data_IF_802317821996
#
_entry.id   IF_802317821996
#
_cell.length_a   1.000
_cell.length_b   1.000
_cell.length_c   1.000
_cell.angle_alpha   90.00
_cell.angle_beta   90.00
_cell.angle_gamma   90.00
#
_symmetry.space_group_name_H-M   'P 1'
#
loop_
_entity.id
_entity.type
_entity.pdbx_description
1 polymer ?
#
# COMPACT_ATOMS: atom_id res chain seq x y z
N UNK A 1 -44.87 17.44 -59.81
CA UNK A 1 -43.84 19.13 -59.29
C UNK A 1 -44.54 19.31 -57.91
N UNK A 2 -44.06 19.18 -56.59
CA UNK A 2 -42.82 19.63 -56.24
C UNK A 2 -42.37 18.54 -55.00
N UNK A 3 -41.36 18.33 -54.98
CA UNK A 3 -41.08 17.41 -53.92
C UNK A 3 -40.68 18.87 -53.00
N UNK A 4 -40.46 17.96 -51.30
CA UNK A 4 -39.67 18.87 -50.45
C UNK A 4 -39.47 17.91 -49.60
N UNK A 5 -37.93 17.75 -49.23
CA UNK A 5 -36.91 17.26 -48.76
C UNK A 5 -37.14 17.29 -47.40
N UNK A 6 -37.08 15.89 -46.88
CA UNK A 6 -36.43 15.97 -45.33
C UNK A 6 -35.36 16.40 -44.74
N UNK A 7 -34.95 17.30 -44.54
CA UNK A 7 -33.75 17.91 -43.74
C UNK A 7 -33.35 17.09 -42.12
N UNK A 8 -32.43 16.06 -42.88
CA UNK A 8 -31.76 15.72 -41.35
C UNK A 8 -30.84 16.73 -40.89
N UNK A 9 -30.29 16.91 -39.51
CA UNK A 9 -29.60 17.54 -39.31
C UNK A 9 -29.00 16.52 -38.14
N UNK A 10 -27.15 15.67 -38.58
CA UNK A 10 -27.00 15.39 -37.56
C UNK A 10 -25.66 15.96 -36.93
N UNK A 11 -25.78 16.68 -36.14
CA UNK A 11 -24.60 17.06 -35.21
C UNK A 11 -23.66 16.47 -34.97
N UNK A 12 -22.40 16.25 -35.48
CA UNK A 12 -21.16 15.82 -35.63
C UNK A 12 -20.35 17.00 -33.77
N UNK A 13 -20.61 15.90 -32.69
CA UNK A 13 -20.21 16.66 -31.77
C UNK A 13 -18.53 15.98 -31.63
N UNK A 14 -17.62 16.74 -31.99
CA UNK A 14 -16.52 16.53 -32.06
C UNK A 14 -15.74 16.13 -30.21
N UNK A 15 -16.06 15.45 -29.25
CA UNK A 15 -15.47 15.82 -28.38
C UNK A 15 -14.07 16.18 -28.07
N UNK A 16 -13.54 16.80 -27.20
CA UNK A 16 -12.51 17.56 -26.66
C UNK A 16 -11.55 16.27 -25.65
N UNK A 17 -10.85 15.61 -25.82
CA UNK A 17 -10.46 14.64 -25.20
C UNK A 17 -8.54 15.29 -24.56
N UNK A 18 -8.66 15.82 -23.42
CA UNK A 18 -7.54 16.01 -22.80
C UNK A 18 -6.71 15.35 -23.77
N UNK A 19 -5.14 15.66 -24.04
CA UNK A 19 -4.04 15.23 -24.49
C UNK A 19 -3.49 15.15 -22.93
N UNK A 20 -3.06 14.32 -22.12
CA UNK A 20 -2.46 14.17 -21.47
C UNK A 20 -0.93 14.12 -21.49
N UNK A 21 0.36 14.61 -21.24
CA UNK A 21 1.40 14.41 -22.34
C UNK A 21 2.12 12.94 -21.54
N UNK A 22 2.31 12.20 -22.56
CA UNK A 22 2.94 11.08 -23.00
C UNK A 22 4.27 11.45 -22.24
N UNK A 23 4.61 10.60 -21.00
CA UNK A 23 5.75 10.40 -19.94
C UNK A 23 6.76 9.31 -21.01
N UNK A 24 7.73 10.28 -21.65
CA UNK A 24 8.51 9.86 -22.88
C UNK A 24 9.55 8.80 -21.82
N UNK A 25 9.63 7.57 -22.12
CA UNK A 25 11.26 7.01 -21.94
C UNK A 25 12.33 7.43 -21.76
N UNK A 26 13.06 7.68 -20.15
CA UNK A 26 13.95 8.22 -20.47
C UNK A 26 14.96 7.13 -21.48
N UNK A 27 15.81 8.19 -22.05
CA UNK A 27 16.83 7.69 -23.20
C UNK A 27 18.03 8.82 -22.62
N UNK A 28 19.10 8.25 -22.66
CA UNK A 28 20.12 8.77 -22.66
C UNK A 28 20.71 10.32 -23.35
N UNK A 29 21.22 11.22 -23.17
CA UNK A 29 20.75 12.59 -23.74
C UNK A 29 19.71 13.19 -23.75
N UNK A 30 18.60 12.72 -23.40
CA UNK A 30 17.27 13.74 -23.48
C UNK A 30 17.23 14.59 -22.12
N UNK A 31 16.77 15.38 -22.45
CA UNK A 31 16.65 16.88 -21.74
C UNK A 31 15.95 16.27 -20.12
N UNK A 32 16.75 16.80 -19.12
CA UNK A 32 15.78 17.00 -17.72
C UNK A 32 15.89 17.71 -16.76
N UNK A 33 15.18 17.89 -16.12
CA UNK A 33 14.60 19.36 -15.84
C UNK A 33 15.34 19.52 -14.61
N UNK A 34 16.00 18.70 -13.49
CA UNK A 34 16.79 18.99 -12.36
C UNK A 34 18.13 18.43 -12.42
N UNK A 35 19.40 19.40 -11.98
CA UNK A 35 20.51 18.74 -12.09
C UNK A 35 20.54 17.54 -10.62
N UNK A 36 21.09 16.63 -10.96
CA UNK A 36 21.34 15.41 -10.21
C UNK A 36 19.83 14.99 -9.91
N UNK A 37 19.12 15.07 -10.07
CA UNK A 37 17.43 13.90 -10.39
C UNK A 37 18.38 12.53 -11.02
N UNK A 38 17.82 11.68 -10.32
CA UNK A 38 18.32 10.30 -10.96
C UNK A 38 16.49 9.25 -11.30
N UNK A 39 16.71 8.62 -12.33
CA UNK A 39 15.93 7.46 -12.59
C UNK A 39 16.72 6.31 -13.36
N UNK A 40 16.29 5.07 -12.81
CA UNK A 40 16.19 4.09 -12.96
C UNK A 40 15.40 2.94 -14.52
N UNK A 41 15.98 2.74 -15.09
CA UNK A 41 15.37 2.39 -16.88
C UNK A 41 16.34 1.16 -16.77
N UNK A 42 15.51 -0.05 -16.38
CA UNK A 42 16.13 -1.75 -16.79
C UNK A 42 17.17 -1.65 -16.29
N UNK A 43 16.90 -1.65 -14.51
CA UNK A 43 18.00 -1.41 -13.83
C UNK A 43 19.46 -0.73 -14.28
N UNK A 44 19.45 0.30 -14.78
CA UNK A 44 20.52 1.14 -14.90
C UNK A 44 19.84 2.64 -14.28
N UNK A 45 21.03 3.11 -13.30
CA UNK A 45 20.88 4.26 -12.92
C UNK A 45 21.19 5.30 -13.93
N UNK A 46 20.27 6.31 -14.72
CA UNK A 46 20.22 7.54 -15.36
C UNK A 46 20.57 8.90 -14.06
N UNK A 47 21.30 9.74 -14.09
CA UNK A 47 21.64 10.92 -13.61
C UNK A 47 21.40 12.11 -14.35
N UNK A 48 20.63 12.94 -14.48
CA UNK A 48 20.48 14.32 -14.48
C UNK A 48 22.10 15.27 -14.97
N UNK A 49 22.75 14.70 -15.67
CA UNK A 49 23.93 16.21 -15.71
C UNK A 49 24.07 17.37 -16.13
N UNK A 50 24.81 17.89 -15.89
CA UNK A 50 25.14 19.44 -16.95
C UNK A 50 26.11 18.98 -18.33
N UNK A 51 25.34 19.00 -19.06
CA UNK A 51 26.23 18.89 -20.48
C UNK A 51 26.19 20.25 -21.35
N UNK A 52 27.46 20.88 -21.45
CA UNK A 52 27.36 22.12 -21.72
C UNK A 52 26.77 23.11 -21.05
N UNK A 53 25.70 24.28 -22.00
CA UNK A 53 24.62 25.13 -21.19
C UNK A 53 23.51 24.08 -21.07
N UNK A 54 23.23 22.67 -20.82
CA UNK A 54 21.89 22.41 -20.63
C UNK A 54 22.19 20.80 -19.66
N UNK A 55 21.22 20.69 -19.49
CA UNK A 55 20.79 19.34 -18.54
C UNK A 55 20.25 18.06 -19.27
N UNK A 56 21.03 16.83 -19.48
CA UNK A 56 20.77 15.79 -19.79
C UNK A 56 20.82 14.39 -19.06
N UNK A 57 20.11 13.07 -19.29
CA UNK A 57 20.29 11.98 -18.73
C UNK A 57 21.80 11.70 -18.96
N UNK A 58 22.27 11.18 -18.00
CA UNK A 58 23.61 10.28 -18.42
C UNK A 58 23.27 9.12 -19.39
N UNK A 59 24.69 8.02 -19.33
CA UNK A 59 24.39 6.95 -19.90
C UNK A 59 23.86 5.57 -19.06
N UNK A 60 23.33 6.13 -17.83
CA UNK A 60 23.03 4.94 -17.52
C UNK A 60 24.29 3.98 -16.34
N UNK A 61 24.23 3.97 -15.54
CA UNK A 61 24.78 2.64 -14.43
C UNK A 61 24.68 1.77 -14.06
N UNK A 62 25.12 0.74 -14.69
CA UNK A 62 24.05 -0.98 -13.68
C UNK A 62 24.35 -0.70 -12.49
N UNK A 63 23.43 -0.89 -11.44
CA UNK A 63 23.31 -1.41 -10.14
C UNK A 63 23.71 -2.94 -10.09
N UNK A 64 24.87 -3.21 -9.58
CA UNK A 64 25.40 -4.80 -9.25
C UNK A 64 24.25 -4.87 -8.07
N UNK A 65 23.22 -6.23 -8.52
CA UNK A 65 22.98 -6.54 -7.55
C UNK A 65 23.49 -7.91 -6.34
N UNK A 66 23.96 -7.03 -4.99
CA UNK A 66 24.52 -7.71 -4.18
C UNK A 66 23.66 -8.93 -3.66
N UNK A 67 24.07 -10.28 -4.43
CA UNK A 67 23.32 -11.36 -4.33
C UNK A 67 24.35 -11.94 -2.76
N UNK A 68 24.19 -11.80 -1.38
CA UNK A 68 24.80 -12.51 -0.76
C UNK A 68 24.09 -13.62 -0.38
N UNK A 69 24.31 -14.71 -0.80
CA UNK A 69 24.31 -15.80 -0.36
C UNK A 69 25.35 -16.04 1.12
N UNK A 70 24.55 -17.06 1.97
CA UNK A 70 25.11 -17.38 3.29
C UNK A 70 26.09 -18.81 2.81
N UNK A 71 27.44 -18.14 3.30
CA UNK A 71 28.00 -19.59 3.69
C UNK A 71 28.42 -19.49 5.69
N UNK A 72 28.00 -20.24 5.87
CA UNK A 72 28.03 -21.19 7.09
C UNK A 72 29.81 -21.16 7.68
N UNK A 73 29.66 -20.24 8.95
CA UNK A 73 30.94 -20.86 10.57
C UNK A 73 30.87 -20.07 11.56
N UNK A 74 30.14 -20.52 12.06
CA UNK A 74 30.67 -19.92 13.68
C UNK A 74 31.74 -19.06 14.24
N UNK A 75 31.85 -18.02 14.79
CA UNK A 75 32.54 -17.60 15.71
C UNK A 75 31.49 -16.53 16.45
N UNK A 76 31.60 -15.92 17.56
CA UNK A 76 30.78 -15.41 18.64
C UNK A 76 30.88 -14.00 18.88
N UNK A 77 29.51 -13.38 19.33
CA UNK A 77 29.06 -11.87 19.86
C UNK A 77 30.20 -10.83 19.88
N UNK A 78 29.98 -9.89 19.51
CA UNK A 78 30.14 -8.84 20.47
C UNK A 78 29.52 -7.59 19.74
N UNK A 79 28.56 -6.73 20.76
CA UNK A 79 27.54 -5.75 20.13
C UNK A 79 27.83 -4.24 19.86
N UNK A 80 27.36 -3.97 18.67
CA UNK A 80 26.66 -2.03 19.08
C UNK A 80 26.71 -1.96 16.96
N UNK A 81 25.67 -2.12 16.39
CA UNK A 81 24.95 -1.64 15.22
C UNK A 81 24.65 -0.28 16.11
N UNK A 82 24.81 0.71 15.84
CA UNK A 82 24.52 2.52 16.16
C UNK A 82 23.66 2.39 15.79
N UNK A 83 22.48 2.47 16.87
CA UNK A 83 20.88 2.46 15.99
C UNK A 83 20.55 4.09 16.32
N UNK A 84 20.83 4.96 14.98
CA UNK A 84 20.44 6.47 14.34
C UNK A 84 19.53 6.35 15.60
N UNK A 85 19.19 7.31 16.01
CA UNK A 85 18.05 7.92 16.90
C UNK A 85 16.65 8.01 16.15
N UNK A 86 15.68 6.64 16.09
CA UNK A 86 14.65 6.49 15.28
C UNK A 86 13.65 7.86 16.17
N UNK A 87 12.27 8.16 15.10
CA UNK A 87 12.10 9.28 15.57
C UNK A 87 10.64 8.79 16.70
N UNK A 88 10.43 9.49 17.37
CA UNK A 88 9.30 8.89 18.25
C UNK A 88 8.15 8.61 17.67
N UNK A 89 6.87 7.66 17.65
CA UNK A 89 5.99 7.34 17.08
C UNK A 89 4.80 8.30 17.58
N UNK A 90 3.84 8.58 17.13
CA UNK A 90 2.78 9.65 17.79
C UNK A 90 2.03 8.81 18.96
N UNK A 91 1.22 9.56 19.36
CA UNK A 91 0.20 8.88 20.56
C UNK A 91 -0.91 9.34 20.56
N UNK A 92 -2.27 8.87 20.35
CA UNK A 92 -2.29 7.95 19.47
C UNK A 92 -1.23 7.10 18.76
N UNK A 93 -0.92 5.99 18.14
CA UNK A 93 -0.08 5.59 17.11
C UNK A 93 -1.13 5.68 15.55
N UNK A 94 -1.85 5.54 15.80
CA UNK A 94 -2.72 5.96 14.49
C UNK A 94 -3.56 6.72 14.72
N UNK A 95 -3.84 7.76 13.46
CA UNK A 95 -5.57 7.94 13.21
C UNK A 95 -6.42 7.07 12.67
N UNK A 96 -7.85 6.73 13.08
CA UNK A 96 -8.67 6.19 12.11
C UNK A 96 -9.05 6.64 11.30
N UNK A 97 -8.34 5.13 10.08
CA UNK A 97 -8.04 5.19 8.66
C UNK A 97 -9.67 5.74 7.94
N UNK A 98 -10.74 5.18 8.32
CA UNK A 98 -12.47 4.97 7.85
C UNK A 98 -13.05 6.07 9.16
N UNK A 99 -14.28 5.78 8.56
CA UNK A 99 -15.48 6.35 9.11
C UNK A 99 -16.04 5.31 10.22
N UNK A 100 -15.59 5.15 11.27
CA UNK A 100 -16.30 4.23 12.55
C UNK A 100 -17.67 4.27 11.99
N UNK A 101 -18.59 5.23 12.20
CA UNK A 101 -19.97 5.02 12.19
C UNK A 101 -21.18 4.46 10.93
N UNK A 102 -19.92 4.16 9.62
CA UNK A 102 -20.26 2.92 8.82
C UNK A 102 -20.18 1.37 9.11
N UNK A 103 -19.12 1.40 9.74
CA UNK A 103 -18.42 0.09 10.42
C UNK A 103 -19.08 -0.67 10.66
N UNK A 104 -19.92 -2.32 10.19
CA UNK A 104 -20.49 -3.39 10.97
C UNK A 104 -19.69 -3.91 11.43
N UNK A 105 -18.65 -4.51 11.18
CA UNK A 105 -17.83 -5.76 11.64
C UNK A 105 -16.43 -5.26 10.99
N UNK A 106 -15.46 -6.14 12.18
CA UNK A 106 -13.92 -6.07 12.35
C UNK A 106 -13.69 -7.80 11.64
N UNK A 107 -12.65 -7.40 10.86
CA UNK A 107 -11.79 -8.79 10.82
C UNK A 107 -10.60 -8.38 12.26
N UNK A 108 -9.90 -9.64 12.49
CA UNK A 108 -8.75 -9.07 13.89
C UNK A 108 -7.66 -9.86 12.96
N UNK A 109 -6.74 -8.70 12.92
CA UNK A 109 -5.27 -9.20 12.91
C UNK A 109 -4.92 -10.77 13.13
N UNK A 110 -4.32 -11.40 13.17
CA UNK A 110 -3.26 -12.58 13.71
C UNK A 110 -4.45 -13.91 13.86
N UNK A 111 -5.29 -13.87 12.53
CA UNK A 111 -5.81 -15.16 12.48
C UNK A 111 -5.65 -15.98 11.10
N UNK A 112 -5.78 -17.75 11.53
CA UNK A 112 -6.34 -18.12 10.07
C UNK A 112 -7.20 -18.02 9.31
N UNK A 113 -7.46 -17.76 8.16
CA UNK A 113 -8.55 -17.14 7.30
C UNK A 113 -8.04 -17.50 6.01
N UNK A 114 -8.85 -18.59 5.31
CA UNK A 114 -8.69 -18.80 3.71
C UNK A 114 -7.45 -19.93 3.64
N UNK A 115 -7.56 -20.45 4.84
CA UNK A 115 -5.92 -21.22 4.22
C UNK A 115 -4.75 -20.83 4.98
N UNK A 116 -4.37 -19.60 5.17
CA UNK A 116 -3.69 -18.73 5.20
C UNK A 116 -3.35 -17.79 6.87
N UNK A 117 -2.31 -17.97 6.85
CA UNK A 117 -2.17 -17.06 8.57
C UNK A 117 -2.45 -15.07 7.90
N UNK A 118 -2.90 -14.67 8.60
CA UNK A 118 -3.52 -13.08 8.12
C UNK A 118 -2.78 -12.13 9.57
N UNK A 119 -1.76 -11.83 9.30
CA UNK A 119 -1.23 -10.80 10.42
C UNK A 119 -1.77 -9.47 10.08
N UNK A 120 -2.79 -9.01 9.20
CA UNK A 120 -3.57 -8.02 8.89
C UNK A 120 -4.87 -8.43 9.30
N UNK A 121 -5.86 -7.52 9.72
CA UNK A 121 -7.54 -7.30 9.87
C UNK A 121 -7.93 -6.37 8.77
N UNK A 122 -9.32 -6.08 9.28
CA UNK A 122 -10.18 -5.30 7.91
C UNK A 122 -11.39 -4.51 8.51
N UNK A 123 -11.99 -3.86 8.14
CA UNK A 123 -12.99 -3.04 8.67
C UNK A 123 -14.06 -3.67 6.89
N UNK A 124 -15.40 -3.87 7.79
CA UNK A 124 -16.31 -4.21 7.19
C UNK A 124 -17.24 -3.54 7.15
N UNK A 125 -18.05 -3.03 6.13
CA UNK A 125 -19.35 -2.24 5.86
C UNK A 125 -20.28 -3.50 4.91
N UNK A 126 -20.80 -4.27 6.27
CA UNK A 126 -21.47 -5.27 5.53
C UNK A 126 -23.40 -5.00 5.12
N UNK A 127 -23.29 -3.91 5.03
CA UNK A 127 -24.89 -3.33 4.93
C UNK A 127 -24.67 -2.02 3.92
N UNK A 128 -23.54 -2.04 3.89
CA UNK A 128 -23.69 -1.15 2.67
C UNK A 128 -23.83 -1.42 1.15
N UNK A 129 -24.78 -0.39 0.39
CA UNK A 129 -25.31 -0.33 -0.76
C UNK A 129 -24.65 -0.13 -1.76
N UNK A 130 -23.68 0.21 -1.59
CA UNK A 130 -22.31 1.21 -2.29
C UNK A 130 -20.58 1.15 -1.83
N UNK A 131 -19.71 0.96 -2.49
CA UNK A 131 -18.52 0.91 -2.45
C UNK A 131 -17.67 2.55 -1.51
N UNK A 132 -18.76 3.04 -1.12
CA UNK A 132 -17.96 4.30 -0.86
C UNK A 132 -17.91 4.06 0.44
N UNK A 133 -16.46 4.02 0.67
CA UNK A 133 -15.95 4.16 1.90
C UNK A 133 -14.39 5.23 1.71
N UNK A 134 -14.67 6.27 2.47
CA UNK A 134 -13.06 6.90 2.30
C UNK A 134 -12.30 6.19 3.40
N UNK A 135 -10.98 6.27 2.47
CA UNK A 135 -9.77 5.62 3.41
C UNK A 135 -9.15 6.64 3.41
N UNK A 136 -8.47 7.07 4.85
CA UNK A 136 -7.46 8.08 5.04
C UNK A 136 -5.86 7.06 5.48
N UNK A 137 -4.73 8.12 5.19
CA UNK A 137 -3.76 7.73 5.84
C UNK A 137 -3.26 7.76 6.98
N UNK A 138 -3.50 6.55 7.89
CA UNK A 138 -2.97 6.81 9.15
C UNK A 138 -2.01 7.14 10.15
N UNK A 139 -1.22 7.23 9.56
CA UNK A 139 -0.06 7.42 10.27
C UNK A 139 1.36 7.75 9.08
N UNK A 140 1.93 9.21 8.89
CA UNK A 140 2.62 9.77 7.86
C UNK A 140 4.07 9.21 7.94
N UNK A 141 4.37 8.52 6.08
CA UNK A 141 5.20 7.90 6.04
C UNK A 141 5.41 7.94 4.73
N UNK A 142 6.10 6.44 3.73
CA UNK A 142 6.31 6.57 2.55
C UNK A 142 5.59 5.26 2.02
N UNK A 143 5.26 5.36 0.89
CA UNK A 143 4.59 4.34 -0.18
C UNK A 143 6.35 3.55 -0.17
N UNK A 144 6.30 2.36 -0.25
CA UNK A 144 7.12 1.45 -0.68
C UNK A 144 6.97 0.28 -1.15
N UNK A 145 5.57 -0.25 -0.96
CA UNK A 145 5.03 -1.15 -2.19
C UNK A 145 4.14 -0.86 -2.47
N UNK A 146 3.16 -1.53 -3.91
CA UNK A 146 2.23 -1.36 -4.45
C UNK A 146 1.69 -2.87 -5.33
N UNK A 147 0.72 -2.97 -5.34
CA UNK A 147 0.26 -4.11 -6.28
C UNK A 147 -1.13 -2.98 -6.87
N UNK A 148 -1.19 -3.39 -8.34
CA UNK A 148 -2.82 -3.53 -8.78
C UNK A 148 -3.27 -4.97 -9.49
N UNK A 149 -3.75 -5.29 -8.88
CA UNK A 149 -4.06 -7.00 -9.33
C UNK A 149 -5.87 -6.45 -9.69
N UNK A 150 -6.09 -7.94 -10.38
CA UNK A 150 -7.27 -8.95 -10.59
C UNK A 150 -8.14 -9.60 -10.04
N UNK A 151 -8.69 -9.46 -9.22
CA UNK A 151 -9.42 -10.51 -8.20
C UNK A 151 -10.97 -10.84 -8.68
N UNK A 152 -11.76 -12.17 -8.46
CA UNK A 152 -12.92 -11.97 -9.10
C UNK A 152 -13.29 -10.95 -10.56
N UNK A 153 -12.44 -10.82 -11.40
CA UNK A 153 -12.88 -9.92 -12.76
C UNK A 153 -12.60 -8.98 -12.65
N UNK A 154 -12.58 -8.09 -10.96
CA UNK A 154 -12.38 -6.46 -10.55
C UNK A 154 -10.65 -6.21 -10.03
N UNK A 155 -10.74 -5.04 -10.63
CA UNK A 155 -9.19 -4.46 -10.30
C UNK A 155 -9.15 -3.68 -8.97
N UNK A 156 -8.56 -4.35 -8.30
CA UNK A 156 -8.03 -4.10 -6.50
C UNK A 156 -6.60 -3.63 -6.74
N UNK A 157 -6.71 -2.54 -5.40
CA UNK A 157 -5.41 -2.33 -4.93
C UNK A 157 -4.77 -2.29 -3.52
N UNK A 158 -3.69 -2.70 -3.38
CA UNK A 158 -2.77 -3.12 -2.68
C UNK A 158 -1.62 -1.84 -2.07
N UNK A 159 -1.66 -1.38 -1.02
CA UNK A 159 -0.68 -0.92 -0.80
C UNK A 159 0.17 -0.96 0.69
N UNK A 160 1.53 -1.34 1.10
CA UNK A 160 2.20 -1.29 1.70
C UNK A 160 3.38 0.44 1.97
N UNK A 161 2.79 0.54 3.13
CA UNK A 161 3.91 2.42 3.71
C UNK A 161 5.02 1.74 5.02
N UNK A 162 6.22 2.31 4.85
CA UNK A 162 6.71 2.64 5.82
C UNK A 162 6.38 3.84 6.33
N UNK A 163 6.31 3.63 8.00
CA UNK A 163 6.00 5.19 8.71
C UNK A 163 7.32 5.02 9.11
N UNK A 164 7.04 6.79 9.61
CA UNK A 164 8.27 7.90 9.81
C UNK A 164 8.56 7.13 11.25
N UNK A 165 8.43 6.40 11.87
CA UNK A 165 8.98 6.38 13.41
C UNK A 165 9.07 4.62 13.71
N UNK A 166 9.13 3.59 12.51
CA UNK A 166 9.34 2.14 12.73
C UNK A 166 8.76 1.45 12.65
N UNK A 167 6.98 2.35 12.54
CA UNK A 167 6.04 1.03 12.34
C UNK A 167 5.44 1.04 10.62
N UNK A 168 5.40 -0.09 10.14
CA UNK A 168 4.42 -0.10 8.91
C UNK A 168 3.21 -0.38 8.37
N UNK A 169 2.27 0.25 8.06
CA UNK A 169 0.78 -0.41 7.93
C UNK A 169 0.91 -0.68 6.17
N UNK A 170 -0.23 -1.63 5.91
CA UNK A 170 -0.78 -1.73 5.01
C UNK A 170 -2.23 -1.40 4.52
N UNK A 171 -2.37 -1.06 3.49
CA UNK A 171 -4.22 -1.54 2.56
C UNK A 171 -4.39 -2.66 2.00
N UNK A 172 -4.93 -3.33 1.86
CA UNK A 172 -5.51 -4.14 0.31
C UNK A 172 -7.20 -3.90 0.48
N UNK A 173 -7.68 -4.27 -0.85
CA UNK A 173 -8.64 -4.29 -0.99
C UNK A 173 -9.79 -2.84 -1.22
N UNK A 174 -8.29 -1.99 -1.81
CA UNK A 174 -8.69 -0.54 -2.32
C UNK A 174 -9.19 -0.89 -3.99
N UNK A 175 -10.57 0.05 -4.30
CA UNK A 175 -10.70 0.28 -5.30
C UNK A 175 -10.88 1.39 -6.32
N UNK A 176 -11.37 2.66 -5.85
CA UNK A 176 -11.40 3.89 -6.64
C UNK A 176 -10.37 5.15 -5.70
N UNK A 177 -8.83 5.06 -6.29
CA UNK A 177 -7.52 5.53 -5.58
C UNK A 177 -7.76 7.24 -6.02
N UNK A 178 -7.45 8.44 -4.42
CA UNK A 178 -7.40 9.34 -5.11
C UNK A 178 -6.20 9.40 -6.44
N UNK A 179 -6.17 10.72 -7.02
CA UNK A 179 -5.52 11.00 -8.58
C UNK A 179 -3.42 10.59 -7.55
N UNK A 180 -3.26 11.23 -6.45
CA UNK A 180 -2.31 10.85 -6.02
C UNK A 180 -1.87 9.58 -5.84
N UNK A 181 -2.21 8.68 -5.59
CA UNK A 181 -1.63 6.93 -5.80
C UNK A 181 -2.02 6.56 -6.67
N UNK A 182 -3.19 6.93 -7.28
CA UNK A 182 -3.45 6.39 -9.14
C UNK A 182 -2.18 6.31 -9.56
N UNK A 183 -1.55 7.78 -9.60
CA UNK A 183 -0.25 8.12 -10.09
C UNK A 183 1.04 7.33 -9.73
N UNK A 184 0.64 6.49 -8.65
CA UNK A 184 1.97 5.82 -8.44
C UNK A 184 1.69 4.58 -8.89
N UNK A 185 0.37 3.65 -8.38
CA UNK A 185 0.35 2.44 -9.05
C UNK A 185 0.05 2.36 -10.68
N UNK A 186 -0.20 3.42 -11.25
CA UNK A 186 -0.36 3.22 -12.77
C UNK A 186 1.27 3.13 -13.60
N UNK A 187 2.17 3.28 -12.65
CA UNK A 187 2.95 3.11 -13.13
C UNK A 187 3.70 1.37 -13.33
N UNK A 188 2.88 0.68 -12.78
CA UNK A 188 3.13 -1.09 -12.38
C UNK A 188 2.16 -1.61 -13.38
N UNK A 189 2.46 -3.11 -13.68
CA UNK A 189 1.08 -3.59 -14.40
C UNK A 189 0.33 -4.24 -13.76
N UNK A 190 -0.61 -4.48 -13.96
CA UNK A 190 -1.82 -4.95 -13.58
C UNK A 190 -1.18 -7.14 -13.75
N UNK A 191 -1.61 -7.06 -11.77
CA UNK A 191 -1.03 -8.60 -11.57
C UNK A 191 -1.91 -9.77 -11.24
N UNK A 192 -2.29 -11.39 -11.85
CA UNK A 192 -3.15 -11.79 -11.13
C UNK A 192 -3.29 -12.40 -9.72
N UNK A 193 -1.89 -12.36 -9.15
CA UNK A 193 -1.80 -12.22 -7.62
C UNK A 193 -1.49 -11.06 -6.69
N UNK A 194 -1.42 -11.24 -5.74
CA UNK A 194 -0.99 -10.08 -4.44
C UNK A 194 0.83 -9.79 -4.19
N UNK A 195 1.20 -10.16 -4.90
CA UNK A 195 2.98 -9.61 -4.57
C UNK A 195 3.00 -8.43 -5.28
N UNK A 196 3.70 -7.34 -4.09
CA UNK A 196 3.51 -6.21 -4.29
C UNK A 196 5.37 -6.24 -5.00
N UNK A 197 5.35 -4.84 -5.70
CA UNK A 197 6.74 -4.01 -6.82
C UNK A 197 7.08 -3.03 -5.95
N UNK A 198 8.52 -2.96 -5.47
CA UNK A 198 8.96 -1.89 -5.02
C UNK A 198 8.45 -0.47 -5.45
N UNK A 199 8.18 0.50 -4.29
CA UNK A 199 7.99 1.92 -5.08
C UNK A 199 9.51 2.44 -4.80
N UNK A 200 10.11 2.69 -6.67
CA UNK A 200 11.40 3.64 -6.10
C UNK A 200 11.38 4.82 -6.94
N UNK A 201 11.80 5.87 -6.47
CA UNK A 201 11.84 6.32 -4.88
C UNK A 201 10.81 6.22 -4.28
N UNK A 202 10.28 5.91 -3.04
CA UNK A 202 9.37 6.21 -2.14
C UNK A 202 9.00 7.24 -2.38
N UNK A 203 7.58 7.45 -2.43
CA UNK A 203 6.60 8.88 -2.14
C UNK A 203 5.91 8.72 -0.91
N UNK A 204 6.21 10.10 -0.51
CA UNK A 204 5.58 10.66 1.00
C UNK A 204 4.31 10.27 1.17
N UNK A 205 3.74 10.39 2.28
CA UNK A 205 2.27 10.41 2.48
C UNK A 205 2.20 11.57 4.09
N UNK A 206 1.31 11.84 4.18
CA UNK A 206 1.10 12.61 5.20
C UNK A 206 -0.28 11.95 5.60
N UNK A 207 -0.36 11.89 7.55
CA UNK A 207 -1.44 11.53 7.95
C UNK A 207 -3.06 12.35 7.46
N UNK A 208 -4.10 11.90 7.58
CA UNK A 208 -5.60 12.33 6.95
C UNK A 208 -5.44 12.45 5.45
N UNK A 209 -4.50 12.07 4.92
CA UNK A 209 -4.10 12.58 2.84
C UNK A 209 -5.43 11.02 3.00
N UNK A 210 -6.56 11.49 1.79
CA UNK A 210 -7.04 10.92 1.41
C UNK A 210 -6.52 9.83 0.45
N UNK A 211 -6.82 8.35 0.47
CA UNK A 211 -6.37 7.33 -0.52
C UNK A 211 -6.83 6.54 -1.04
N UNK A 212 -8.08 6.44 -0.68
CA UNK A 212 -9.43 5.75 -1.47
C UNK A 212 -10.53 6.78 -1.36
N UNK A 213 -11.67 6.28 -2.02
CA UNK A 213 -13.36 6.91 -2.26
C UNK A 213 -14.02 5.67 -2.46
N UNK A 214 -13.43 4.62 -3.16
CA UNK A 214 -13.97 3.24 -2.75
C UNK A 214 -13.26 1.78 -2.59
N UNK A 215 -13.54 1.28 -1.40
CA UNK A 215 -12.94 0.46 -1.20
C UNK A 215 -13.63 -1.82 -1.40
N UNK A 216 -13.36 -2.71 -1.68
CA UNK A 216 -13.67 -3.60 -1.75
C UNK A 216 -14.44 -4.24 -3.11
N UNK A 217 -15.31 -5.37 -3.48
CA UNK A 217 -15.78 -5.82 -4.41
C UNK A 217 -17.57 -5.37 -4.56
N UNK A 218 -18.06 -5.01 -5.49
CA UNK A 218 -19.58 -4.65 -5.57
C UNK A 218 -20.45 -5.39 -4.88
N UNK A 219 -19.84 -6.73 -4.57
CA UNK A 219 -20.65 -7.58 -3.74
C UNK A 219 -20.41 -7.72 -2.45
N UNK A 220 -18.98 -7.08 -1.71
CA UNK A 220 -18.25 -7.47 -0.49
C UNK A 220 -17.51 -5.97 -0.41
N UNK A 221 -18.17 -5.03 0.54
CA UNK A 221 -17.54 -4.10 1.06
C UNK A 221 -16.56 -4.48 2.44
N UNK A 222 -15.76 -4.08 1.80
CA UNK A 222 -14.55 -4.20 3.17
C UNK A 222 -13.15 -3.48 2.81
N UNK A 223 -11.76 -3.18 3.46
CA UNK A 223 -10.90 -2.71 3.20
C UNK A 223 -10.38 -3.49 4.45
N UNK A 224 -9.35 -4.40 3.93
CA UNK A 224 -7.90 -4.70 4.66
C UNK A 224 -7.10 -3.61 5.39
N UNK A 225 -6.79 -3.97 6.71
CA UNK A 225 -6.37 -2.92 7.43
C UNK A 225 -4.97 -3.93 8.57
N UNK A 226 -3.50 -3.54 7.73
CA UNK A 226 -2.60 -4.33 9.21
C UNK A 226 -2.00 -3.28 9.33
N UNK A 227 -1.03 -3.19 10.93
CA UNK A 227 -0.35 -2.79 10.78
C UNK A 227 0.79 -3.41 11.97
N UNK A 228 2.22 -3.12 11.45
CA UNK A 228 3.48 -3.85 11.81
C UNK A 228 4.19 -3.12 12.63
N UNK A 229 4.78 -3.43 13.69
CA UNK A 229 5.87 -2.70 14.50
C UNK A 229 7.03 -3.58 14.46
N UNK A 230 7.89 -2.85 13.24
CA UNK A 230 8.73 -3.49 12.93
C UNK A 230 9.90 -2.79 14.09
N UNK A 231 10.02 -2.83 15.04
CA UNK A 231 11.06 -2.01 16.05
C UNK A 231 11.09 -3.43 17.29
N UNK A 232 9.98 -4.44 17.29
CA UNK A 232 9.41 -5.34 18.21
C UNK A 232 8.63 -6.46 17.45
N UNK A 233 9.26 -7.51 17.89
CA UNK A 233 8.19 -8.45 17.16
C UNK A 233 7.27 -9.00 18.32
N UNK A 234 6.01 -9.11 17.49
CA UNK A 234 4.95 -9.53 18.54
C UNK A 234 5.33 -10.87 19.49
N UNK A 235 4.18 -11.22 20.47
CA UNK A 235 4.02 -11.95 21.21
C UNK A 235 4.07 -13.42 21.07
N UNK A 236 3.67 -13.49 19.85
CA UNK A 236 3.33 -15.00 19.43
C UNK A 236 4.49 -15.73 18.87
N UNK A 237 4.98 -14.83 18.51
CA UNK A 237 6.26 -15.54 17.89
C UNK A 237 7.78 -15.33 18.27
N UNK A 238 7.48 -15.32 19.75
CA UNK A 238 8.22 -15.77 20.79
C UNK A 238 8.12 -16.87 20.84
N UNK A 239 7.06 -17.89 20.70
CA UNK A 239 6.70 -19.31 20.53
C UNK A 239 7.56 -19.88 19.19
N UNK A 240 8.37 -21.20 19.24
CA UNK A 240 8.91 -21.46 18.40
C UNK A 240 8.31 -22.48 17.61
N UNK A 241 7.04 -22.42 17.66
CA UNK A 241 6.15 -23.45 17.18
C UNK A 241 5.89 -22.94 15.90
N UNK A 242 5.03 -21.57 16.70
CA UNK A 242 4.09 -20.59 15.51
C UNK A 242 5.35 -19.49 14.77
N UNK A 243 6.74 -19.36 15.21
CA UNK A 243 7.56 -19.02 14.17
C UNK A 243 8.09 -19.75 13.41
N UNK A 244 8.10 -21.14 13.37
CA UNK A 244 8.27 -22.03 12.64
C UNK A 244 6.99 -22.11 11.46
N UNK A 245 5.42 -22.10 12.07
CA UNK A 245 4.70 -21.86 10.59
C UNK A 245 4.45 -21.11 10.57
N UNK A 246 5.05 -20.13 10.69
CA UNK A 246 4.67 -18.74 9.51
C UNK A 246 5.94 -17.84 9.16
N UNK A 247 7.01 -18.63 9.10
CA UNK A 247 8.62 -18.51 8.50
C UNK A 247 8.45 -17.84 6.86
N UNK A 248 7.21 -18.19 6.39
CA UNK A 248 7.30 -17.78 5.26
C UNK A 248 7.17 -16.23 4.76
N UNK A 249 6.36 -15.91 5.76
CA UNK A 249 6.23 -14.53 5.75
C UNK A 249 6.61 -13.75 6.49
N UNK A 250 7.62 -13.11 6.83
CA UNK A 250 8.40 -13.09 7.90
C UNK A 250 8.01 -11.44 8.66
N UNK A 251 7.29 -10.88 8.24
CA UNK A 251 6.55 -9.79 8.40
C UNK A 251 5.05 -10.04 9.76
N UNK A 252 4.95 -11.46 9.41
CA UNK A 252 4.14 -11.79 10.25
C UNK A 252 4.35 -11.80 11.79
N UNK A 253 5.53 -12.12 11.95
CA UNK A 253 6.22 -11.77 13.96
C UNK A 253 6.33 -10.25 14.03
N UNK A 254 5.67 -9.61 12.76
CA UNK A 254 5.80 -8.10 13.53
C UNK A 254 4.32 -7.59 13.49
N UNK A 255 3.16 -8.73 13.30
CA UNK A 255 2.18 -7.64 13.20
C UNK A 255 1.45 -7.40 14.63
N UNK A 256 1.02 -6.39 14.85
CA UNK A 256 0.00 -5.90 16.09
C UNK A 256 -1.68 -5.91 16.13
N UNK A 257 -2.00 -5.90 17.60
CA UNK A 257 -3.18 -5.57 17.26
C UNK A 257 -3.44 -4.23 17.38
N UNK A 258 -4.08 -3.29 16.29
CA UNK A 258 -4.34 -2.49 15.81
C UNK A 258 -5.19 -1.48 16.20
N UNK A 259 -5.91 -2.38 17.00
CA UNK A 259 -7.37 -1.91 18.26
C UNK A 259 -6.65 -0.76 19.12
N UNK A 260 -5.90 -1.82 19.53
CA UNK A 260 -5.10 -0.66 20.74
C UNK A 260 -3.94 0.52 20.23
N UNK A 261 -4.11 0.63 19.39
CA UNK A 261 -3.16 2.00 18.46
C UNK A 261 -4.23 2.59 17.59
N UNK A 262 -5.46 3.12 17.78
CA UNK A 262 -6.49 4.21 17.38
C UNK A 262 -6.77 4.68 18.53
N UNK A 263 -7.33 5.88 18.38
CA UNK A 263 -7.38 6.79 19.70
C UNK A 263 -8.69 6.19 20.77
N UNK A 264 -8.69 6.32 22.21
CA UNK A 264 -9.42 5.72 22.95
C UNK A 264 -10.63 5.38 22.35
N UNK A 265 -11.45 6.45 22.26
CA UNK A 265 -12.89 6.35 21.64
C UNK A 265 -13.32 5.02 20.89
N UNK A 266 -12.45 5.34 19.84
CA UNK A 266 -12.64 4.80 18.49
C UNK A 266 -12.04 3.17 18.91
N UNK A 267 -11.04 2.79 19.71
CA UNK A 267 -10.38 1.78 20.01
C UNK A 267 -11.50 1.24 20.83
N UNK A 268 -12.33 1.72 21.41
CA UNK A 268 -13.50 0.84 22.71
C UNK A 268 -14.35 0.61 21.72
N UNK A 269 -14.95 1.57 20.52
CA UNK A 269 -15.64 1.31 18.67
C UNK A 269 -15.27 -0.11 18.95
N UNK A 270 -14.11 0.17 17.96
CA UNK A 270 -13.77 -1.14 17.41
C UNK A 270 -13.78 -2.76 17.87
N UNK A 271 -13.94 -2.92 19.23
CA UNK A 271 -13.72 -3.89 20.10
C UNK A 271 -14.76 -4.07 20.45
N UNK A 272 -15.92 -3.84 20.41
CA UNK A 272 -17.49 -3.88 20.42
C UNK A 272 -17.98 -4.12 19.31
N UNK A 273 -18.02 -4.17 18.00
CA UNK A 273 -18.21 -4.66 16.77
C UNK A 273 -18.08 -6.03 16.79
N UNK A 274 -18.71 -6.82 16.08
CA UNK A 274 -19.03 -8.09 16.13
C UNK A 274 -17.61 -9.00 14.88
N UNK A 275 -17.41 -9.37 15.35
CA UNK A 275 -16.54 -10.40 14.11
C UNK A 275 -16.87 -10.65 12.60
N UNK A 276 -16.00 -10.28 11.96
CA UNK A 276 -16.53 -10.51 10.56
C UNK A 276 -16.34 -11.96 10.19
N UNK A 277 -15.37 -12.50 10.96
CA UNK A 277 -14.99 -14.27 10.60
C UNK A 277 -15.98 -14.88 11.41
N UNK A 278 -16.91 -15.68 10.65
CA UNK A 278 -17.89 -16.55 11.77
C UNK A 278 -17.17 -17.39 11.83
N UNK A 279 -16.38 -18.20 11.56
CA UNK A 279 -15.17 -19.50 12.13
C UNK A 279 -14.58 -18.83 13.04
N UNK A 280 -13.82 -18.10 13.13
CA UNK A 280 -12.54 -17.66 14.14
C UNK A 280 -12.92 -16.95 15.41
N UNK A 281 -14.38 -15.87 15.03
CA UNK A 281 -14.92 -14.83 15.57
C UNK A 281 -13.69 -14.38 16.19
N UNK A 282 -13.70 -13.77 17.71
CA UNK A 282 -12.89 -13.19 17.53
C UNK A 282 -11.32 -13.33 18.35
N UNK A 283 -11.39 -14.89 18.40
CA UNK A 283 -9.89 -15.29 18.62
C UNK A 283 -8.67 -14.60 17.83
N UNK A 284 -8.01 -14.55 18.14
CA UNK A 284 -6.62 -13.57 17.54
C UNK A 284 -5.22 -13.78 18.41
N UNK A 285 -4.08 -14.59 17.87
CA UNK A 285 -2.76 -14.68 18.28
C UNK A 285 -2.71 -12.97 18.72
N UNK A 286 -2.92 -11.55 18.63
CA UNK A 286 -2.38 -10.29 18.92
C UNK A 286 -3.61 -9.59 19.71
N UNK A 287 -4.49 -10.09 19.49
CA UNK A 287 -5.93 -8.97 19.84
C UNK A 287 -6.32 -9.96 20.83
N UNK A 288 -6.40 -9.60 22.14
CA UNK A 288 -7.04 -10.05 23.39
C UNK A 288 -8.08 -9.06 23.97
#
# INVERSE_FOLDING_TARGET
MKSKALVLVLGLVLTLLPTFPASAAIKAGDKCSKLKTTAMVSGKKYTCIKSGPKFVWSKGVKVATSTSQPEDSSQPESPSSTKSPEKPCPTPLLQTPVDLSKVTSILYPGQERGGNYKAHGGFGFDNATDNLVTVKIPLSGKITRVVRYREMGEIQYLFEFDGNCGVSFRFDHLRKLTAKFEAVVSAFPIKEDTRTDSVSPPVAVMVGEVIATEVGFLNNVSVDFGVYDMRQKNEASKDPTWASAHSQFPADSYGICWFNSLPQADSAAVKLLPSRDGKNGKTSDYCK
#
